data_IF_566187053429
#
_entry.id   IF_566187053429
#
_cell.length_a   1.000
_cell.length_b   1.000
_cell.length_c   1.000
_cell.angle_alpha   90.00
_cell.angle_beta   90.00
_cell.angle_gamma   90.00
#
_symmetry.space_group_name_H-M   'P 1'
#
loop_
_entity.id
_entity.type
_entity.pdbx_description
1 polymer ?
#
# COMPACT_ATOMS: atom_id res chain seq x y z
N UNK A 1 23.97 29.39 -7.38
CA UNK A 1 23.59 29.01 -6.05
C UNK A 1 24.42 27.28 -7.01
N UNK A 2 25.56 26.52 -6.19
CA UNK A 2 26.31 25.21 -6.50
C UNK A 2 25.34 24.18 -5.99
N UNK A 3 25.31 23.41 -7.47
CA UNK A 3 24.14 21.90 -7.24
C UNK A 3 24.92 21.37 -5.93
N UNK A 4 26.27 21.35 -4.96
CA UNK A 4 26.86 21.07 -3.94
C UNK A 4 26.20 21.50 -2.65
N UNK A 5 26.07 22.99 -2.48
CA UNK A 5 25.29 23.32 -1.36
C UNK A 5 23.79 22.78 -1.37
N UNK A 6 22.77 22.69 -2.99
CA UNK A 6 21.71 21.70 -2.84
C UNK A 6 21.81 20.36 -2.44
N UNK A 7 22.61 19.94 -2.93
CA UNK A 7 23.22 18.06 -1.97
C UNK A 7 22.96 18.24 -0.62
N UNK A 8 23.68 19.32 -0.19
CA UNK A 8 23.88 19.11 1.44
C UNK A 8 22.84 19.47 2.13
N UNK A 9 22.21 20.47 1.37
CA UNK A 9 20.70 20.99 2.37
C UNK A 9 19.61 19.92 2.03
N UNK A 10 19.72 19.23 1.29
CA UNK A 10 18.33 17.93 0.87
C UNK A 10 19.33 16.94 2.12
N UNK A 11 20.28 16.70 2.15
CA UNK A 11 20.63 15.18 2.98
C UNK A 11 21.79 15.99 4.18
N UNK A 12 20.58 17.09 4.66
CA UNK A 12 21.56 17.36 5.90
C UNK A 12 21.27 16.81 7.43
N UNK A 13 20.73 15.52 7.63
CA UNK A 13 20.21 15.25 8.63
C UNK A 13 21.23 13.97 8.41
N UNK A 14 21.68 12.97 7.67
CA UNK A 14 22.23 12.13 6.83
C UNK A 14 23.44 12.27 7.21
N UNK A 15 24.26 13.74 6.85
CA UNK A 15 24.86 14.29 7.06
C UNK A 15 25.48 14.91 8.91
N UNK A 16 24.52 14.91 9.26
CA UNK A 16 25.03 15.42 10.87
C UNK A 16 24.75 14.09 11.86
N UNK A 17 24.36 13.22 11.60
CA UNK A 17 24.46 11.86 11.81
C UNK A 17 25.36 10.89 11.69
N UNK A 18 26.04 11.44 10.71
CA UNK A 18 27.29 10.34 10.44
C UNK A 18 26.29 9.40 9.79
N UNK A 19 25.49 9.20 9.03
CA UNK A 19 24.93 7.88 8.36
C UNK A 19 25.17 8.30 6.78
N UNK A 20 26.21 8.90 6.50
CA UNK A 20 26.93 8.73 4.62
C UNK A 20 27.68 7.65 4.69
N UNK A 21 27.28 6.36 4.09
CA UNK A 21 27.58 5.32 4.01
C UNK A 21 28.90 5.23 2.89
N UNK A 22 29.62 6.25 2.28
CA UNK A 22 30.69 5.99 1.40
C UNK A 22 31.73 7.44 2.08
N UNK A 23 33.45 6.58 2.51
CA UNK A 23 34.04 7.60 2.93
C UNK A 23 34.20 9.13 1.76
N UNK A 24 34.17 8.56 0.40
CA UNK A 24 34.21 9.37 -0.25
C UNK A 24 33.36 10.58 -0.36
N UNK A 25 31.88 10.47 0.15
CA UNK A 25 31.39 11.55 -0.09
C UNK A 25 31.67 11.86 1.37
N UNK A 26 32.14 11.51 2.90
CA UNK A 26 32.28 12.28 3.63
C UNK A 26 33.72 13.43 3.81
N UNK A 27 34.24 13.14 2.87
CA UNK A 27 35.86 13.60 2.52
C UNK A 27 35.13 15.08 1.50
N UNK A 28 34.24 14.72 0.51
CA UNK A 28 33.40 15.59 -0.61
C UNK A 28 32.96 16.73 0.33
N UNK A 29 32.46 16.47 1.47
CA UNK A 29 31.37 17.41 2.07
C UNK A 29 32.62 18.33 3.20
N UNK A 30 33.01 17.52 3.72
CA UNK A 30 33.95 18.02 4.90
C UNK A 30 35.14 18.88 3.68
N UNK A 31 35.27 18.89 2.45
CA UNK A 31 35.90 19.61 1.27
C UNK A 31 35.58 20.55 1.18
N UNK A 32 34.29 20.43 1.30
CA UNK A 32 33.01 21.41 0.63
C UNK A 32 32.75 22.77 1.69
N UNK A 33 32.43 22.00 3.39
CA UNK A 33 32.55 23.13 4.16
C UNK A 33 33.49 24.05 4.67
N UNK A 34 34.66 23.04 4.48
CA UNK A 34 35.95 24.13 4.11
C UNK A 34 35.90 25.63 3.38
N UNK A 35 35.06 25.25 2.43
CA UNK A 35 35.14 26.62 1.42
C UNK A 35 33.88 27.22 1.38
N UNK A 36 33.28 26.60 1.76
CA UNK A 36 31.90 27.42 1.47
C UNK A 36 31.44 27.64 3.40
N UNK A 37 31.25 29.10 3.25
CA UNK A 37 31.24 29.30 5.17
C UNK A 37 29.16 29.03 4.91
N UNK A 38 28.75 28.86 4.42
CA UNK A 38 27.22 29.01 4.25
C UNK A 38 26.93 28.36 4.65
N UNK A 39 27.51 26.92 3.91
CA UNK A 39 27.06 25.61 4.42
C UNK A 39 27.69 25.05 5.77
N UNK A 40 28.59 25.62 6.26
CA UNK A 40 29.16 25.49 7.43
C UNK A 40 28.20 25.46 8.36
N UNK A 41 27.56 27.68 8.39
CA UNK A 41 27.32 27.55 9.60
C UNK A 41 25.46 26.98 9.72
N UNK A 42 25.51 26.14 7.94
CA UNK A 42 23.47 25.92 8.04
C UNK A 42 23.99 24.30 9.10
N UNK A 43 24.99 23.52 8.50
CA UNK A 43 24.82 22.38 9.43
C UNK A 43 25.49 22.50 11.13
N UNK A 44 26.20 23.71 11.39
CA UNK A 44 26.01 23.98 12.66
C UNK A 44 25.37 24.42 13.74
N UNK A 45 24.01 25.07 13.03
CA UNK A 45 23.40 25.50 13.96
C UNK A 45 22.62 24.68 13.59
N UNK A 46 22.08 23.65 12.89
CA UNK A 46 21.12 22.41 12.37
C UNK A 46 21.65 21.63 13.97
N UNK A 47 23.38 21.03 13.70
CA UNK A 47 23.53 20.13 15.14
C UNK A 47 23.48 20.93 16.63
N UNK A 48 23.39 21.99 16.36
CA UNK A 48 23.10 22.85 17.57
C UNK A 48 21.62 22.64 17.87
N UNK A 49 20.88 22.68 17.18
CA UNK A 49 19.36 22.15 17.40
C UNK A 49 19.08 20.64 17.58
N UNK A 50 19.77 19.98 17.29
CA UNK A 50 19.69 18.49 17.46
C UNK A 50 20.02 18.29 18.14
N UNK A 51 20.75 18.33 18.79
CA UNK A 51 21.78 18.61 20.42
C UNK A 51 20.29 18.72 21.42
N UNK A 52 20.21 19.86 20.84
CA UNK A 52 19.10 20.70 21.88
C UNK A 52 17.65 19.11 22.20
N UNK A 53 17.31 18.70 20.77
CA UNK A 53 16.66 17.87 20.64
C UNK A 53 16.47 16.18 21.06
N UNK A 54 18.40 15.96 21.10
CA UNK A 54 18.75 14.91 21.55
C UNK A 54 18.48 14.57 22.94
N UNK A 55 18.72 15.94 23.61
CA UNK A 55 18.56 15.70 25.34
C UNK A 55 18.07 16.30 25.63
N UNK A 56 16.47 16.09 25.25
CA UNK A 56 15.38 16.96 25.90
C UNK A 56 15.62 16.25 27.74
N UNK A 57 15.76 17.84 28.54
CA UNK A 57 14.96 18.01 29.83
C UNK A 57 14.32 17.25 30.43
N UNK A 58 14.69 15.80 30.77
CA UNK A 58 13.76 14.92 31.24
C UNK A 58 12.30 15.67 31.97
N UNK A 59 11.38 15.95 31.37
CA UNK A 59 9.94 16.11 31.86
C UNK A 59 9.43 15.17 32.73
N UNK A 60 9.75 15.10 34.09
CA UNK A 60 9.04 14.29 34.78
C UNK A 60 7.58 14.36 34.88
N UNK A 61 7.41 13.25 34.15
CA UNK A 61 5.53 13.14 34.06
C UNK A 61 5.08 13.38 35.09
N UNK A 62 3.94 13.96 35.65
CA UNK A 62 3.18 14.04 36.58
C UNK A 62 2.38 12.41 37.14
N UNK A 63 2.64 12.24 38.11
CA UNK A 63 2.43 11.20 38.75
C UNK A 63 0.69 10.86 38.90
N UNK A 64 -0.02 11.33 38.21
CA UNK A 64 -1.13 11.33 37.37
C UNK A 64 -1.38 11.20 35.64
N UNK A 65 0.05 11.33 34.80
CA UNK A 65 -0.05 11.51 33.54
C UNK A 65 -0.27 10.22 32.81
N UNK A 66 0.37 8.86 33.17
CA UNK A 66 0.01 7.74 32.66
C UNK A 66 -0.89 7.37 32.73
N UNK A 67 -1.48 7.17 33.75
CA UNK A 67 -3.10 7.10 34.59
C UNK A 67 -3.69 7.39 33.72
N UNK A 68 -3.90 8.73 33.22
CA UNK A 68 -4.87 9.64 32.45
C UNK A 68 -4.52 9.34 30.94
N UNK A 69 -3.20 9.38 30.49
CA UNK A 69 -3.29 8.79 29.59
C UNK A 69 -4.03 6.69 29.08
N UNK A 70 -3.82 6.24 29.78
CA UNK A 70 -4.11 4.91 29.55
C UNK A 70 -5.62 4.85 29.90
N UNK A 71 -5.80 5.99 30.89
CA UNK A 71 -7.76 5.78 30.89
C UNK A 71 -8.17 6.44 29.00
N UNK A 72 -7.40 7.08 28.79
CA UNK A 72 -8.08 7.70 27.62
C UNK A 72 -7.69 6.71 26.39
N UNK A 73 -6.50 6.08 26.52
CA UNK A 73 -6.65 4.92 25.41
C UNK A 73 -7.49 4.13 25.36
N UNK A 74 -8.04 3.56 26.80
CA UNK A 74 -9.07 2.80 26.64
C UNK A 74 -10.09 3.40 26.34
N UNK A 75 -10.80 4.30 26.50
CA UNK A 75 -11.97 4.83 25.93
C UNK A 75 -12.39 5.34 24.45
N UNK A 76 -11.18 5.68 23.99
CA UNK A 76 -10.64 5.58 22.70
C UNK A 76 -10.93 4.48 21.65
N UNK A 77 -10.45 3.47 22.26
CA UNK A 77 -11.00 1.79 22.11
C UNK A 77 -11.80 1.36 22.11
N UNK A 78 -12.61 1.67 23.87
CA UNK A 78 -14.41 1.11 23.92
C UNK A 78 -14.88 2.19 23.21
N UNK A 79 -14.36 3.13 22.74
CA UNK A 79 -15.56 3.51 21.08
C UNK A 79 -15.70 3.14 20.03
N UNK A 80 -14.22 2.45 19.90
CA UNK A 80 -14.61 1.57 18.17
C UNK A 80 -14.99 0.38 18.82
N UNK A 81 -15.48 -0.66 19.66
CA UNK A 81 -15.80 -1.76 19.96
C UNK A 81 -17.55 -1.74 19.13
N UNK A 82 -18.33 -0.69 19.61
CA UNK A 82 -19.59 -0.50 19.02
C UNK A 82 -19.54 -0.81 17.52
N UNK A 83 -18.54 -0.60 16.68
CA UNK A 83 -18.35 -0.43 15.21
C UNK A 83 -18.11 -1.35 14.60
N UNK A 84 -16.80 -2.04 15.28
CA UNK A 84 -16.05 -3.23 15.34
C UNK A 84 -16.95 -4.88 14.98
N UNK A 85 -18.20 -4.67 15.65
CA UNK A 85 -19.15 -6.16 15.70
C UNK A 85 -19.81 -6.33 14.29
N UNK A 86 -20.10 -5.28 14.03
CA UNK A 86 -20.58 -5.08 12.39
C UNK A 86 -19.61 -5.53 11.17
N UNK A 87 -18.71 -5.05 11.12
CA UNK A 87 -17.35 -5.37 10.03
C UNK A 87 -16.54 -6.95 10.18
N UNK A 88 -16.79 -7.25 11.50
CA UNK A 88 -16.40 -9.15 12.28
C UNK A 88 -17.33 -9.66 11.11
N UNK A 89 -18.28 -9.76 11.30
CA UNK A 89 -19.63 -10.17 10.53
C UNK A 89 -19.62 -10.21 8.76
N UNK A 90 -19.13 -8.98 8.89
CA UNK A 90 -19.33 -9.22 6.93
C UNK A 90 -17.59 -9.17 6.20
N UNK A 91 -16.44 -9.90 7.78
CA UNK A 91 -15.45 -10.22 7.07
C UNK A 91 -15.64 -11.69 7.05
N UNK A 92 -16.75 -12.17 8.05
CA UNK A 92 -17.24 -14.03 7.93
C UNK A 92 -17.92 -14.44 6.11
N UNK A 93 -19.13 -13.05 5.80
CA UNK A 93 -19.75 -13.42 5.32
C UNK A 93 -19.28 -13.32 3.42
N UNK A 94 -17.67 -13.08 3.58
CA UNK A 94 -17.30 -12.95 2.05
C UNK A 94 -16.84 -14.42 1.63
N UNK A 95 -16.41 -15.24 2.29
CA UNK A 95 -16.47 -16.36 1.81
C UNK A 95 -17.92 -17.30 1.67
N UNK A 96 -18.71 -17.17 1.94
CA UNK A 96 -20.07 -17.94 1.94
C UNK A 96 -20.50 -17.12 0.51
N UNK A 97 -20.42 -15.85 0.33
CA UNK A 97 -20.77 -15.33 -0.79
C UNK A 97 -20.16 -15.51 -1.99
N UNK A 98 -18.39 -16.38 -1.88
CA UNK A 98 -17.92 -16.81 -3.18
C UNK A 98 -18.28 -17.84 -3.69
N UNK A 99 -18.48 -18.99 -2.16
CA UNK A 99 -18.93 -20.05 -2.51
C UNK A 99 -20.33 -20.63 -2.73
N UNK A 100 -20.99 -19.11 -2.21
CA UNK A 100 -22.79 -19.34 -2.91
C UNK A 100 -22.42 -19.22 -4.33
N UNK A 101 -21.79 -18.29 -5.08
CA UNK A 101 -22.00 -17.80 -6.22
C UNK A 101 -21.76 -19.04 -7.60
N UNK A 102 -20.38 -19.27 -6.99
CA UNK A 102 -19.73 -20.54 -7.74
C UNK A 102 -21.50 -21.69 -7.80
N UNK A 103 -21.62 -22.35 -6.68
CA UNK A 103 -22.95 -23.62 -6.84
C UNK A 103 -24.14 -22.70 -7.62
N UNK A 104 -24.56 -21.15 -7.42
CA UNK A 104 -25.44 -20.63 -8.44
C UNK A 104 -25.51 -20.65 -9.64
N UNK A 105 -24.03 -20.49 -10.16
CA UNK A 105 -23.27 -20.47 -11.74
C UNK A 105 -23.15 -22.25 -12.18
N UNK A 106 -22.62 -22.97 -11.52
CA UNK A 106 -22.68 -24.14 -11.39
C UNK A 106 -24.03 -24.75 -11.94
N UNK A 107 -25.28 -24.51 -10.87
CA UNK A 107 -26.39 -24.81 -11.28
C UNK A 107 -26.90 -24.04 -12.83
N UNK A 108 -26.75 -23.15 -12.50
CA UNK A 108 -27.59 -22.19 -13.87
C UNK A 108 -26.72 -22.32 -15.36
N UNK A 109 -25.64 -22.98 -14.93
CA UNK A 109 -24.83 -23.90 -16.52
C UNK A 109 -25.16 -24.95 -16.18
N UNK A 110 -25.30 -26.31 -15.42
CA UNK A 110 -25.81 -27.30 -15.59
C UNK A 110 -27.31 -27.10 -16.29
N UNK A 111 -28.26 -26.36 -15.50
CA UNK A 111 -29.56 -26.28 -16.47
C UNK A 111 -29.85 -25.84 -17.78
N UNK A 112 -28.85 -24.52 -18.42
CA UNK A 112 -29.04 -24.42 -19.68
C UNK A 112 -27.68 -25.58 -20.75
N UNK A 113 -27.21 -26.21 -20.09
CA UNK A 113 -26.51 -27.15 -20.83
C UNK A 113 -27.31 -28.50 -21.41
N UNK A 114 -28.45 -28.57 -20.25
CA UNK A 114 -29.30 -29.66 -20.52
C UNK A 114 -30.11 -29.11 -21.56
N UNK A 115 -30.93 -27.86 -21.62
CA UNK A 115 -31.94 -27.43 -22.64
C UNK A 115 -31.58 -27.52 -23.73
N UNK A 116 -30.28 -27.57 -23.93
CA UNK A 116 -29.35 -27.76 -25.82
C UNK A 116 -29.12 -29.56 -26.04
N UNK A 117 -29.75 -30.05 -24.92
CA UNK A 117 -29.65 -31.63 -25.67
C UNK A 117 -30.70 -32.07 -26.41
N UNK A 118 -31.69 -31.24 -26.51
CA UNK A 118 -32.92 -31.07 -27.21
C UNK A 118 -32.96 -30.91 -28.38
N UNK A 119 -32.44 -31.70 -29.51
CA UNK A 119 -31.71 -30.97 -30.46
C UNK A 119 -32.59 -29.60 -31.14
N UNK A 120 -31.66 -29.50 -31.97
CA UNK A 120 -32.02 -28.49 -32.92
C UNK A 120 -32.85 -29.22 -33.97
N UNK A 121 -34.34 -28.85 -33.83
CA UNK A 121 -35.31 -29.18 -35.13
C UNK A 121 -34.77 -29.34 -36.46
N UNK A 122 -34.43 -30.61 -37.06
CA UNK A 122 -33.89 -30.58 -38.29
C UNK A 122 -33.92 -29.52 -39.68
N UNK A 123 -33.23 -28.37 -39.48
CA UNK A 123 -33.50 -27.26 -40.05
C UNK A 123 -33.26 -27.90 -41.36
N UNK A 124 -33.95 -28.49 -42.55
CA UNK A 124 -33.79 -28.33 -43.89
C UNK A 124 -32.72 -27.93 -44.31
N UNK A 125 -32.37 -28.25 -45.53
CA UNK A 125 -30.87 -27.75 -46.24
C UNK A 125 -31.13 -26.96 -47.02
N UNK A 126 -32.13 -25.94 -47.09
CA UNK A 126 -32.65 -24.49 -48.01
C UNK A 126 -32.41 -23.25 -47.29
N UNK A 127 -32.61 -23.17 -46.22
CA UNK A 127 -32.08 -21.86 -45.52
C UNK A 127 -31.05 -21.17 -45.24
N UNK A 128 -30.03 -21.71 -45.85
CA UNK A 128 -28.47 -21.03 -46.26
C UNK A 128 -28.69 -19.74 -46.57
N UNK A 129 -29.18 -18.64 -46.51
CA UNK A 129 -29.24 -17.42 -46.95
C UNK A 129 -29.85 -16.57 -45.76
N UNK A 130 -28.76 -15.48 -45.55
CA UNK A 130 -29.17 -14.87 -44.44
C UNK A 130 -29.07 -15.69 -42.65
N UNK A 131 -28.10 -15.83 -42.44
CA UNK A 131 -27.19 -15.69 -41.13
C UNK A 131 -25.92 -14.44 -41.29
N UNK A 132 -26.10 -13.91 -40.88
CA UNK A 132 -24.76 -12.80 -41.17
C UNK A 132 -23.61 -13.18 -40.03
N UNK A 133 -22.53 -13.40 -40.26
CA UNK A 133 -21.69 -14.14 -39.91
C UNK A 133 -21.26 -12.59 -39.42
N UNK A 134 -20.85 -12.79 -37.95
CA UNK A 134 -20.73 -11.74 -36.85
C UNK A 134 -19.37 -12.51 -36.81
N UNK A 135 -18.59 -11.96 -37.60
CA UNK A 135 -16.61 -11.98 -37.42
C UNK A 135 -16.62 -11.61 -36.61
N UNK A 136 -16.40 -12.41 -34.92
CA UNK A 136 -15.45 -11.98 -33.45
C UNK A 136 -14.37 -11.42 -33.78
N UNK A 137 -13.94 -10.41 -34.64
CA UNK A 137 -12.83 -9.45 -34.52
C UNK A 137 -11.68 -9.68 -33.27
N UNK A 138 -10.77 -10.44 -33.31
CA UNK A 138 -10.20 -11.12 -32.38
C UNK A 138 -9.52 -9.83 -31.86
N UNK A 139 -9.33 -8.80 -31.93
CA UNK A 139 -8.84 -7.40 -31.62
C UNK A 139 -9.51 -6.71 -30.19
N UNK A 140 -10.15 -7.21 -29.41
CA UNK A 140 -10.59 -6.53 -28.38
C UNK A 140 -10.76 -7.81 -26.79
N UNK A 141 -9.35 -8.67 -27.03
CA UNK A 141 -8.80 -9.25 -25.75
C UNK A 141 -7.64 -8.74 -25.29
N UNK A 142 -7.11 -7.62 -25.80
CA UNK A 142 -6.08 -6.45 -25.81
C UNK A 142 -6.83 -5.68 -24.64
N UNK A 143 -7.98 -5.11 -24.16
CA UNK A 143 -8.84 -4.48 -23.09
C UNK A 143 -8.59 -5.52 -21.92
N UNK A 144 -8.83 -6.67 -21.97
CA UNK A 144 -8.38 -7.52 -20.58
C UNK A 144 -7.09 -7.48 -20.45
N UNK A 145 -5.86 -7.47 -21.07
CA UNK A 145 -4.52 -7.50 -20.99
C UNK A 145 -3.82 -6.39 -20.16
N UNK A 146 -4.88 -4.89 -20.06
CA UNK A 146 -4.47 -3.74 -19.23
C UNK A 146 -4.95 -3.81 -18.45
N UNK A 147 -4.78 -4.39 -17.18
CA UNK A 147 -5.64 -4.63 -15.90
C UNK A 147 -3.95 -4.87 -15.24
N UNK A 148 -3.13 -4.20 -15.40
CA UNK A 148 -2.42 -4.32 -14.59
C UNK A 148 -2.32 -5.04 -13.12
N UNK A 149 -1.74 -6.35 -13.41
CA UNK A 149 -1.25 -7.19 -12.39
C UNK A 149 -0.45 -6.61 -11.15
N UNK A 150 0.11 -5.57 -11.93
CA UNK A 150 0.75 -5.00 -10.65
C UNK A 150 0.59 -3.90 -9.56
N UNK A 151 -0.86 -4.13 -9.51
CA UNK A 151 -1.53 -3.05 -8.13
C UNK A 151 -1.84 -4.21 -7.22
N UNK A 152 -2.37 -5.43 -7.37
CA UNK A 152 -2.84 -6.20 -6.63
C UNK A 152 -1.86 -7.20 -5.52
N UNK A 153 -0.34 -7.35 -6.34
CA UNK A 153 0.79 -7.81 -5.58
C UNK A 153 1.28 -6.83 -4.85
N UNK A 154 1.34 -5.79 -5.26
CA UNK A 154 2.22 -4.86 -4.10
C UNK A 154 1.36 -4.37 -3.18
N UNK A 155 -0.34 -4.46 -3.31
CA UNK A 155 -0.56 -4.21 -1.90
C UNK A 155 -1.00 -5.62 -0.89
N UNK A 156 -0.21 -6.57 -1.51
CA UNK A 156 -0.20 -7.73 -0.76
C UNK A 156 1.03 -8.24 0.12
N UNK A 157 1.72 -7.71 -0.51
CA UNK A 157 3.65 -7.41 -0.20
C UNK A 157 3.60 -5.94 0.56
N UNK A 158 2.70 -5.40 0.59
CA UNK A 158 3.08 -3.63 1.57
C UNK A 158 2.61 -4.51 3.15
N UNK A 159 0.95 -5.42 2.86
CA UNK A 159 0.30 -5.41 4.01
C UNK A 159 1.09 -6.93 5.03
N UNK A 160 2.21 -7.50 4.83
CA UNK A 160 3.18 -8.58 4.82
C UNK A 160 4.09 -7.58 6.09
N UNK A 161 4.36 -6.64 5.21
CA UNK A 161 5.52 -6.27 6.12
C UNK A 161 5.54 -5.51 7.27
N UNK A 162 4.07 -4.94 7.29
CA UNK A 162 4.05 -4.32 9.15
C UNK A 162 3.04 -4.87 10.13
N UNK A 163 3.20 -6.39 9.66
CA UNK A 163 2.99 -7.57 11.25
C UNK A 163 4.27 -8.34 11.65
N UNK A 164 5.73 -8.04 10.87
CA UNK A 164 6.58 -8.40 11.48
C UNK A 164 7.86 -8.05 12.68
N UNK A 165 6.88 -6.38 12.57
CA UNK A 165 7.92 -5.70 14.17
C UNK A 165 7.49 -5.77 15.31
N UNK A 166 6.02 -6.31 15.76
CA UNK A 166 5.78 -6.57 16.86
C UNK A 166 5.69 -8.27 17.14
N UNK A 167 6.63 -8.86 17.70
CA UNK A 167 6.77 -9.85 17.98
C UNK A 167 7.78 -9.93 18.88
N UNK A 168 7.71 -10.14 20.32
CA UNK A 168 8.62 -9.82 21.21
C UNK A 168 9.66 -11.20 21.11
#
# INVERSE_FOLDING_TARGET
MHSECLWIKKHLIEVVEGSITTEESSRYIEGHLRVCSKCAILVKKFQMTWEMLESPERIEASPSFESSLLRKIQECHKGSIIGETRAGLLKVLRPVMLTAGLFIALFFGYHLGNISKEGPASMGPNDIKEAGYVEYSSGDLSVLNDYSLGSATDFLLNFNVDRKEDSP
#
